data_IF_765549900278
#
_entry.id   IF_765549900278
#
_cell.length_a   1.000
_cell.length_b   1.000
_cell.length_c   1.000
_cell.angle_alpha   90.00
_cell.angle_beta   90.00
_cell.angle_gamma   90.00
#
_symmetry.space_group_name_H-M   'P 1'
#
loop_
_entity.id
_entity.type
_entity.pdbx_description
1 polymer ?
#
# COMPACT_ATOMS: atom_id res chain seq x y z
N UNK A 1 24.88 -7.56 -22.35
CA UNK A 1 26.30 -7.66 -23.27
C UNK A 1 27.42 -7.05 -23.13
N UNK A 2 28.25 -7.29 -23.78
CA UNK A 2 29.77 -6.83 -23.28
C UNK A 2 30.03 -5.59 -24.29
N UNK A 3 30.14 -4.25 -24.00
CA UNK A 3 30.07 -3.11 -24.83
C UNK A 3 31.29 -2.79 -25.38
N UNK A 4 32.41 -4.01 -25.03
CA UNK A 4 33.98 -3.61 -25.89
C UNK A 4 33.93 -3.77 -26.83
N UNK A 5 34.60 -3.00 -27.67
CA UNK A 5 35.19 -3.19 -28.99
C UNK A 5 33.22 -3.16 -30.34
N UNK A 6 32.72 -2.70 -29.79
CA UNK A 6 31.11 -3.12 -30.41
C UNK A 6 31.20 -2.04 -31.49
N UNK A 7 32.25 -1.23 -31.62
CA UNK A 7 32.02 -0.22 -33.11
C UNK A 7 32.88 -0.95 -34.38
N UNK A 8 33.85 -2.01 -34.07
CA UNK A 8 34.50 -2.54 -34.95
C UNK A 8 33.56 -3.52 -35.79
N UNK A 9 32.53 -4.33 -34.90
CA UNK A 9 31.48 -5.14 -35.45
C UNK A 9 30.64 -4.51 -36.57
N UNK A 10 30.28 -2.88 -35.95
CA UNK A 10 29.03 -2.01 -36.61
C UNK A 10 29.68 -1.76 -37.79
N UNK A 11 31.30 -1.52 -37.59
CA UNK A 11 31.50 -0.80 -38.83
C UNK A 11 32.48 -2.29 -40.18
N UNK A 12 32.29 -3.24 -39.50
CA UNK A 12 32.71 -4.63 -40.52
C UNK A 12 30.91 -4.49 -41.46
N UNK A 13 29.83 -4.59 -40.14
CA UNK A 13 28.86 -4.74 -41.06
C UNK A 13 28.55 -4.05 -42.14
N UNK A 14 28.60 -2.23 -41.86
CA UNK A 14 28.60 -1.38 -42.52
C UNK A 14 29.39 -1.05 -43.79
N UNK A 15 30.35 -1.75 -43.65
CA UNK A 15 31.37 -2.18 -44.82
C UNK A 15 30.85 -2.86 -45.97
N UNK A 16 30.11 -4.01 -45.26
CA UNK A 16 29.81 -5.07 -46.35
C UNK A 16 28.38 -5.49 -46.78
N UNK A 17 27.77 -4.21 -45.71
CA UNK A 17 26.10 -4.42 -46.25
C UNK A 17 25.51 -3.07 -46.78
N UNK A 18 25.75 -2.16 -45.42
CA UNK A 18 24.90 -0.63 -46.19
C UNK A 18 25.63 0.25 -44.89
N UNK A 19 25.68 1.71 -45.35
CA UNK A 19 26.00 2.59 -43.72
C UNK A 19 25.18 2.65 -43.10
N UNK A 20 23.42 1.88 -43.73
CA UNK A 20 22.47 1.69 -42.80
C UNK A 20 22.19 1.20 -41.44
N UNK A 21 23.09 0.00 -41.60
CA UNK A 21 23.35 -1.05 -40.45
C UNK A 21 23.96 -0.66 -39.28
N UNK A 22 24.48 0.84 -39.16
CA UNK A 22 25.00 1.70 -38.20
C UNK A 22 24.01 2.33 -37.43
N UNK A 23 22.46 2.87 -38.07
CA UNK A 23 21.53 3.14 -37.29
C UNK A 23 21.09 1.64 -36.86
N UNK A 24 20.84 0.64 -37.25
CA UNK A 24 20.65 -0.23 -36.59
C UNK A 24 21.21 -1.14 -35.12
N UNK A 25 23.04 -1.04 -35.37
CA UNK A 25 23.66 -1.49 -34.21
C UNK A 25 23.33 0.22 -32.93
N UNK A 26 23.42 1.06 -33.82
CA UNK A 26 23.21 2.62 -32.57
C UNK A 26 21.72 2.19 -31.72
N UNK A 27 20.55 2.09 -32.30
CA UNK A 27 19.16 2.27 -31.76
C UNK A 27 19.18 0.28 -30.92
N UNK A 28 19.87 -0.13 -31.83
CA UNK A 28 20.20 -1.91 -30.39
C UNK A 28 20.66 -1.61 -29.12
N UNK A 29 22.21 -0.53 -29.47
CA UNK A 29 22.89 -0.51 -28.32
C UNK A 29 21.94 0.81 -27.38
N UNK A 30 20.87 1.42 -27.39
CA UNK A 30 20.48 1.97 -26.79
C UNK A 30 19.65 1.41 -26.34
N UNK A 31 18.54 0.77 -26.69
CA UNK A 31 17.87 -0.50 -26.15
C UNK A 31 18.05 -1.35 -25.33
N UNK A 32 19.30 -1.95 -25.48
CA UNK A 32 19.88 -3.04 -24.42
C UNK A 32 20.90 -1.90 -23.70
N UNK A 33 20.76 -1.09 -23.46
CA UNK A 33 21.44 -0.23 -22.68
C UNK A 33 20.43 0.07 -21.68
N UNK A 34 19.19 0.72 -22.31
CA UNK A 34 18.00 0.44 -21.21
C UNK A 34 17.61 -0.36 -20.65
N UNK A 35 17.05 -2.05 -21.28
CA UNK A 35 17.25 -2.84 -20.58
C UNK A 35 18.30 -3.58 -19.47
N UNK A 36 18.95 -3.43 -19.49
CA UNK A 36 20.12 -3.70 -19.25
C UNK A 36 20.47 -3.16 -17.69
N UNK A 37 19.98 -1.46 -17.65
CA UNK A 37 19.79 -0.74 -16.98
C UNK A 37 18.34 -1.19 -15.64
N UNK A 38 17.42 -1.38 -16.58
CA UNK A 38 16.43 -1.57 -15.81
C UNK A 38 16.56 -3.02 -14.79
N UNK A 39 17.29 -4.13 -15.54
CA UNK A 39 17.20 -5.57 -15.13
C UNK A 39 18.15 -5.23 -13.80
N UNK A 40 19.26 -4.17 -13.93
CA UNK A 40 20.65 -4.15 -12.64
C UNK A 40 19.76 -3.61 -11.64
N UNK A 41 19.08 -2.26 -12.10
CA UNK A 41 18.27 -1.84 -11.05
C UNK A 41 17.33 -2.63 -9.85
N UNK A 42 16.55 -3.09 -10.90
CA UNK A 42 15.28 -4.09 -10.17
C UNK A 42 16.45 -5.31 -9.01
N UNK A 43 17.33 -6.16 -9.78
CA UNK A 43 18.06 -7.42 -9.31
C UNK A 43 18.81 -6.33 -7.95
N UNK A 44 19.20 -5.20 -7.83
CA UNK A 44 19.48 -4.66 -6.92
C UNK A 44 18.85 -3.82 -6.00
N UNK A 45 17.36 -3.59 -6.10
CA UNK A 45 16.31 -3.44 -5.01
C UNK A 45 16.00 -4.49 -4.69
N UNK A 46 15.90 -5.38 -5.29
CA UNK A 46 15.81 -7.27 -4.74
C UNK A 46 16.83 -6.96 -3.34
N UNK A 47 17.79 -7.35 -3.64
CA UNK A 47 19.05 -7.17 -2.63
C UNK A 47 18.88 -6.14 -1.70
N UNK A 48 18.47 -4.60 -2.12
CA UNK A 48 18.52 -3.99 -0.71
C UNK A 48 17.38 -4.50 -0.23
N UNK A 49 16.46 -4.56 -0.65
CA UNK A 49 15.26 -5.13 0.20
C UNK A 49 15.79 -6.34 0.96
N UNK A 50 16.46 -7.31 0.66
CA UNK A 50 16.98 -8.48 1.17
C UNK A 50 17.82 -8.09 2.73
N UNK A 51 18.69 -6.94 2.02
CA UNK A 51 19.75 -6.29 3.00
C UNK A 51 19.22 -5.59 4.28
N UNK A 52 18.23 -4.81 4.10
CA UNK A 52 17.34 -4.09 4.83
C UNK A 52 16.57 -5.24 5.25
N UNK A 53 15.78 -6.37 4.83
CA UNK A 53 14.97 -6.64 5.91
C UNK A 53 15.98 -8.06 7.35
N UNK A 54 16.84 -8.80 6.43
CA UNK A 54 17.90 -8.85 7.22
C UNK A 54 18.56 -7.91 8.46
N UNK A 55 18.22 -6.75 8.19
CA UNK A 55 18.82 -5.58 9.26
C UNK A 55 18.17 -5.50 10.33
N UNK A 56 16.63 -5.39 9.70
CA UNK A 56 15.39 -4.95 10.50
C UNK A 56 15.11 -6.26 10.99
N UNK A 57 15.37 -7.40 11.15
CA UNK A 57 14.97 -8.65 11.11
C UNK A 57 15.85 -9.63 11.76
N UNK A 58 17.17 -8.96 12.14
CA UNK A 58 18.32 -9.86 12.82
C UNK A 58 18.47 -10.11 13.97
N UNK A 59 17.47 -10.77 14.77
CA UNK A 59 17.61 -11.44 15.92
C UNK A 59 15.84 -12.42 16.17
N UNK A 60 14.87 -11.83 15.09
CA UNK A 60 13.47 -12.86 15.46
C UNK A 60 13.89 -13.52 13.65
N UNK A 61 15.55 -14.19 13.70
CA UNK A 61 14.98 -14.66 12.25
C UNK A 61 14.40 -16.63 12.74
N UNK A 62 14.44 -17.04 13.98
CA UNK A 62 14.35 -18.26 14.41
C UNK A 62 12.37 -18.78 14.58
N UNK A 63 11.88 -17.02 13.46
CA UNK A 63 10.33 -17.41 13.94
C UNK A 63 9.53 -16.64 12.44
N UNK A 64 9.72 -17.45 11.43
CA UNK A 64 9.26 -16.87 10.19
C UNK A 64 7.67 -16.59 10.61
N UNK A 65 7.11 -16.73 11.53
CA UNK A 65 5.53 -16.59 12.01
C UNK A 65 5.41 -15.10 12.76
N UNK A 66 4.40 -14.48 12.12
CA UNK A 66 3.71 -13.43 13.36
C UNK A 66 3.15 -14.46 14.37
N UNK A 67 3.19 -14.77 15.63
CA UNK A 67 2.42 -15.02 16.53
C UNK A 67 1.37 -13.47 17.15
N UNK A 68 -0.04 -14.28 16.91
CA UNK A 68 -1.33 -13.26 17.82
C UNK A 68 -1.74 -13.89 18.41
N UNK A 69 -1.39 -13.71 20.01
CA UNK A 69 -2.08 -14.01 21.05
C UNK A 69 -3.12 -13.36 21.81
N UNK A 70 -4.58 -14.25 20.74
CA UNK A 70 -5.91 -13.42 21.39
C UNK A 70 -6.41 -13.60 22.88
N UNK A 71 -6.36 -13.36 24.22
CA UNK A 71 -6.93 -13.67 24.85
C UNK A 71 -8.42 -13.38 25.30
N UNK A 72 -9.19 -14.43 25.60
CA UNK A 72 -10.73 -14.09 25.47
C UNK A 72 -11.17 -14.26 26.63
N UNK A 73 -11.62 -13.30 27.23
CA UNK A 73 -12.62 -13.29 29.22
C UNK A 73 -13.26 -13.95 28.92
N UNK A 74 -13.68 -14.16 30.63
CA UNK A 74 -15.03 -15.09 30.56
C UNK A 74 -16.51 -14.62 30.37
N UNK A 75 -16.65 -13.48 30.53
CA UNK A 75 -18.17 -12.34 29.88
C UNK A 75 -18.17 -12.71 28.34
N UNK A 76 -16.90 -12.59 27.63
CA UNK A 76 -16.79 -12.94 25.87
C UNK A 76 -17.57 -14.76 25.87
N UNK A 77 -16.63 -15.17 26.60
CA UNK A 77 -16.87 -16.59 26.13
C UNK A 77 -18.11 -16.97 26.35
N UNK A 78 -18.94 -15.91 27.73
CA UNK A 78 -20.37 -16.20 28.14
C UNK A 78 -21.64 -15.61 26.66
N UNK A 79 -20.89 -14.60 25.96
CA UNK A 79 -21.78 -14.00 24.44
C UNK A 79 -21.50 -14.69 23.76
N UNK A 80 -20.38 -15.61 23.49
CA UNK A 80 -20.14 -16.89 22.18
C UNK A 80 -21.15 -17.50 22.83
N UNK A 81 -21.42 -17.94 23.73
CA UNK A 81 -22.34 -18.87 23.85
C UNK A 81 -23.98 -19.06 23.73
N UNK A 82 -24.20 -17.89 24.16
CA UNK A 82 -25.66 -17.13 23.21
C UNK A 82 -26.04 -17.45 21.79
N UNK A 83 -24.81 -17.04 20.93
CA UNK A 83 -25.39 -16.97 19.53
C UNK A 83 -24.64 -17.83 18.32
N UNK A 84 -24.14 -18.74 19.07
CA UNK A 84 -23.36 -19.62 17.68
C UNK A 84 -23.86 -21.58 19.09
N UNK A 85 -24.14 -22.06 18.11
CA UNK A 85 -23.96 -23.57 17.98
C UNK A 85 -22.87 -24.32 18.06
N UNK A 86 -21.81 -23.74 18.90
CA UNK A 86 -20.56 -24.33 19.48
C UNK A 86 -20.56 -24.75 20.21
N UNK A 87 -20.68 -26.26 20.21
CA UNK A 87 -20.61 -27.24 21.61
C UNK A 87 -20.20 -27.19 22.80
N UNK A 88 -20.79 -26.45 23.73
CA UNK A 88 -20.12 -25.95 25.01
C UNK A 88 -19.16 -27.31 25.58
N UNK A 89 -19.09 -28.90 25.15
CA UNK A 89 -17.74 -29.00 25.68
C UNK A 89 -16.81 -29.66 24.38
N UNK A 90 -16.53 -28.89 23.68
CA UNK A 90 -15.69 -28.49 22.84
C UNK A 90 -14.48 -27.45 23.58
N UNK A 91 -15.91 -26.46 23.38
CA UNK A 91 -14.75 -25.57 23.79
C UNK A 91 -14.50 -25.26 25.58
N UNK A 92 -15.12 -25.85 26.28
CA UNK A 92 -14.82 -26.43 27.45
C UNK A 92 -13.87 -27.68 27.62
N UNK A 93 -13.55 -28.35 26.28
CA UNK A 93 -12.18 -29.07 26.23
C UNK A 93 -10.95 -28.06 26.17
N UNK A 94 -10.83 -27.51 25.51
CA UNK A 94 -9.56 -26.58 25.83
C UNK A 94 -9.42 -25.64 26.92
N UNK A 95 -10.38 -25.17 27.42
CA UNK A 95 -10.05 -24.78 28.68
C UNK A 95 -10.22 -25.32 29.93
N UNK A 96 -9.88 -27.08 30.24
CA UNK A 96 -9.54 -27.40 31.56
C UNK A 96 -8.13 -27.66 31.74
N UNK A 97 -7.76 -26.85 31.43
CA UNK A 97 -6.47 -25.99 32.23
C UNK A 97 -6.90 -25.55 33.46
N UNK A 98 -7.00 -25.95 34.52
CA UNK A 98 -8.12 -25.78 35.85
C UNK A 98 -7.59 -24.31 36.24
N UNK A 99 -6.70 -23.31 36.01
CA UNK A 99 -6.51 -22.21 36.92
C UNK A 99 -6.12 -21.17 36.65
N UNK A 100 -6.71 -21.17 35.24
CA UNK A 100 -6.59 -19.44 34.36
C UNK A 100 -7.94 -19.29 34.08
N UNK A 101 -8.24 -17.79 34.21
CA UNK A 101 -9.76 -17.98 34.18
C UNK A 101 -9.68 -16.83 32.69
N UNK A 102 -8.61 -17.06 31.90
CA UNK A 102 -8.97 -16.80 30.40
C UNK A 102 -8.43 -17.72 29.62
N UNK A 103 -8.67 -17.57 28.60
CA UNK A 103 -8.79 -18.63 27.37
C UNK A 103 -7.63 -17.84 26.51
N UNK A 104 -5.91 -18.63 25.84
CA UNK A 104 -5.75 -17.50 24.92
C UNK A 104 -5.16 -18.37 23.63
N UNK A 105 -5.93 -18.08 22.88
CA UNK A 105 -6.21 -18.64 21.47
C UNK A 105 -4.65 -17.87 20.71
N UNK A 106 -3.71 -19.12 20.51
CA UNK A 106 -2.74 -18.51 19.52
C UNK A 106 -2.70 -18.53 18.24
N UNK A 107 -3.11 -17.72 17.31
CA UNK A 107 -2.86 -17.91 16.01
C UNK A 107 -1.61 -17.60 15.18
N UNK A 108 -0.88 -18.61 14.83
CA UNK A 108 0.70 -18.21 14.00
C UNK A 108 0.11 -18.03 12.05
N UNK A 109 0.25 -16.68 11.62
CA UNK A 109 0.25 -16.49 10.09
C UNK A 109 1.85 -16.02 9.86
N UNK A 110 2.16 -16.81 8.54
CA UNK A 110 3.63 -16.54 8.12
C UNK A 110 3.33 -15.40 7.30
N UNK A 111 4.50 -14.72 7.94
CA UNK A 111 5.01 -13.06 7.22
C UNK A 111 4.97 -13.45 5.85
N UNK A 112 4.24 -12.27 5.17
CA UNK A 112 3.90 -11.30 3.73
C UNK A 112 5.19 -10.72 3.70
N UNK A 113 5.95 -10.42 2.12
CA UNK A 113 6.59 -9.09 1.52
C UNK A 113 5.22 -8.09 2.04
N UNK A 114 4.19 -7.77 1.73
CA UNK A 114 3.59 -6.83 2.45
C UNK A 114 3.95 -6.39 3.74
N UNK A 115 3.70 -7.39 4.22
CA UNK A 115 3.64 -6.68 6.29
C UNK A 115 5.05 -6.51 6.57
N UNK A 116 6.30 -7.32 5.96
CA UNK A 116 7.64 -6.13 5.44
C UNK A 116 7.55 -4.66 4.64
N UNK A 117 6.62 -4.80 3.92
CA UNK A 117 7.08 -3.52 2.86
C UNK A 117 6.05 -2.66 4.17
N UNK A 118 5.04 -3.18 4.73
CA UNK A 118 4.51 -2.11 5.69
C UNK A 118 5.60 -1.45 7.03
N UNK A 119 6.42 -2.37 7.53
CA UNK A 119 7.13 -1.95 8.57
C UNK A 119 8.50 -1.43 8.36
N UNK A 120 9.10 -1.47 6.57
CA UNK A 120 9.91 -1.03 5.78
C UNK A 120 9.84 0.19 5.63
N UNK A 121 8.64 0.78 5.70
CA UNK A 121 8.32 1.96 4.75
C UNK A 121 6.98 3.02 5.94
N UNK A 122 7.08 2.76 7.49
CA UNK A 122 6.26 2.68 8.37
C UNK A 122 5.89 4.19 8.48
N UNK A 123 7.29 4.90 8.36
CA UNK A 123 7.16 6.33 8.61
C UNK A 123 6.88 7.21 7.08
N UNK A 124 6.96 6.44 6.33
CA UNK A 124 6.39 7.24 4.90
C UNK A 124 5.27 6.79 5.24
N UNK A 125 4.86 5.31 5.13
CA UNK A 125 2.75 4.96 5.32
C UNK A 125 2.36 6.33 6.32
N UNK A 126 2.77 6.97 7.20
CA UNK A 126 2.48 7.29 8.32
C UNK A 126 2.19 8.69 7.69
N UNK A 127 3.08 9.40 7.26
CA UNK A 127 3.13 10.80 6.35
C UNK A 127 2.28 10.75 5.02
N UNK A 128 1.91 9.63 4.57
CA UNK A 128 0.83 9.73 3.40
C UNK A 128 -0.75 9.56 3.78
N UNK A 129 -0.99 8.89 5.05
CA UNK A 129 -2.10 9.05 5.89
C UNK A 129 -2.10 10.16 6.37
N UNK A 130 -1.26 10.78 7.03
CA UNK A 130 -1.55 12.40 7.15
C UNK A 130 -1.87 13.21 6.02
N UNK A 131 -1.22 13.09 4.82
CA UNK A 131 -1.80 13.69 3.61
C UNK A 131 -2.97 13.48 2.96
N UNK A 132 -3.23 12.80 3.01
CA UNK A 132 -4.23 12.35 2.43
C UNK A 132 -5.68 12.55 3.69
N UNK A 133 -5.37 12.42 4.94
CA UNK A 133 -6.46 12.93 5.66
C UNK A 133 -6.39 14.99 5.49
N UNK A 134 -5.46 15.53 5.57
CA UNK A 134 -5.23 16.82 5.40
C UNK A 134 -5.87 17.39 4.10
N UNK A 135 -5.97 16.56 3.23
CA UNK A 135 -6.35 16.92 1.73
C UNK A 135 -7.54 16.36 1.65
N UNK A 136 -8.56 14.95 2.63
CA UNK A 136 -9.98 15.33 2.70
C UNK A 136 -10.63 16.18 3.73
N UNK A 137 -10.06 17.04 4.54
CA UNK A 137 -10.08 17.86 4.97
C UNK A 137 -10.48 19.34 4.35
N UNK A 138 -9.36 19.28 3.67
CA UNK A 138 -9.35 20.50 2.51
C UNK A 138 -10.54 20.22 1.72
N UNK A 139 -10.75 19.53 1.21
CA UNK A 139 -11.92 19.08 0.25
C UNK A 139 -13.50 18.91 1.06
N UNK A 140 -13.35 18.57 2.50
CA UNK A 140 -14.63 18.81 2.88
C UNK A 140 -14.96 20.57 3.42
N UNK A 141 -13.85 20.76 3.68
CA UNK A 141 -14.28 22.94 4.09
C UNK A 141 -14.70 23.07 2.94
N UNK A 142 -14.20 22.90 1.72
CA UNK A 142 -14.21 23.31 0.43
C UNK A 142 -15.72 23.32 -0.61
N UNK A 143 -16.31 22.11 -0.27
CA UNK A 143 -17.67 21.70 -0.21
C UNK A 143 -18.37 22.70 0.34
N UNK A 144 -18.68 22.57 1.82
CA UNK A 144 -19.36 23.38 2.77
C UNK A 144 -19.43 24.80 2.73
N UNK A 145 -18.30 25.54 2.11
CA UNK A 145 -18.22 27.43 1.23
C UNK A 145 -18.82 27.17 0.00
N UNK A 146 -18.94 26.37 -0.71
CA UNK A 146 -19.58 26.05 -2.13
C UNK A 146 -21.34 26.25 -1.25
N UNK A 147 -21.42 25.17 -0.78
CA UNK A 147 -22.78 25.04 -0.19
C UNK A 147 -23.76 25.91 0.61
N UNK A 148 -22.37 26.80 1.24
CA UNK A 148 -23.33 28.17 1.66
C UNK A 148 -23.34 29.41 0.84
N UNK A 149 -22.40 29.34 0.16
CA UNK A 149 -22.16 30.31 -1.02
C UNK A 149 -23.51 30.47 -2.25
N UNK A 150 -23.98 28.57 -1.89
CA UNK A 150 -25.57 28.84 -2.70
C UNK A 150 -26.42 29.22 -1.69
N UNK A 151 -26.41 28.15 -1.11
CA UNK A 151 -27.80 29.17 -0.14
C UNK A 151 -28.10 30.16 0.37
N UNK A 152 -26.21 31.21 0.48
CA UNK A 152 -26.51 32.82 0.35
C UNK A 152 -27.34 33.51 -1.41
N UNK A 153 -26.46 32.84 -1.94
CA UNK A 153 -26.81 33.21 -3.76
C UNK A 153 -28.25 33.34 -3.46
N UNK A 154 -29.15 31.94 -3.03
CA UNK A 154 -30.18 31.52 -3.48
C UNK A 154 -31.58 32.19 -2.48
N UNK A 155 -30.85 32.51 -1.52
CA UNK A 155 -31.49 33.84 -0.30
C UNK A 155 -31.79 35.08 -1.00
N UNK A 156 -30.44 35.71 -1.79
CA UNK A 156 -30.39 36.85 -2.37
C UNK A 156 -31.46 36.79 -3.80
N UNK A 157 -31.54 35.58 -4.47
CA UNK A 157 -32.42 35.29 -5.60
C UNK A 157 -33.64 35.87 -5.06
N UNK A 158 -34.30 34.70 -3.68
CA UNK A 158 -35.94 34.56 -3.40
C UNK A 158 -36.14 36.17 -2.88
N UNK A 159 -34.85 37.19 -2.09
CA UNK A 159 -35.24 38.56 -1.71
C UNK A 159 -35.62 39.56 -3.12
N UNK A 160 -34.78 39.28 -3.80
CA UNK A 160 -34.74 40.19 -5.16
C UNK A 160 -36.70 39.84 -6.11
N UNK A 161 -36.66 38.97 -5.90
CA UNK A 161 -37.73 38.02 -6.99
C UNK A 161 -39.45 38.54 -5.65
N UNK A 162 -39.63 38.24 -4.29
CA UNK A 162 -40.05 39.07 -3.48
C UNK A 162 -40.55 40.69 -3.60
N UNK A 163 -39.15 41.09 -3.90
CA UNK A 163 -39.18 42.67 -3.86
C UNK A 163 -39.86 43.08 -5.41
N UNK A 164 -39.61 42.53 -6.46
CA UNK A 164 -40.04 42.84 -7.51
C UNK A 164 -41.80 42.66 -7.89
N UNK A 165 -42.64 41.55 -7.23
CA UNK A 165 -43.81 41.35 -7.09
C UNK A 165 -44.58 42.47 -5.96
N UNK A 166 -43.43 42.93 -5.56
CA UNK A 166 -44.82 44.29 -4.14
C UNK A 166 -44.60 45.27 -5.24
N UNK A 167 -43.90 45.44 -6.51
CA UNK A 167 -44.23 46.67 -7.33
C UNK A 167 -45.10 46.74 -8.44
N UNK A 168 -45.81 45.36 -8.32
CA UNK A 168 -47.00 45.68 -9.25
C UNK A 168 -48.15 46.01 -8.47
N UNK A 169 -49.01 47.55 -7.99
CA UNK A 169 -50.16 47.60 -7.83
C UNK A 169 -50.54 48.92 -8.76
#
# INVERSE_FOLDING_TARGET
>A
MVVNNWFIIMNGYAFVVSQWTRIFFMSFYVVTMVVINIVVAFVLEAFLFRIQYKRMTGDMDKETLVRVDIGLNQQEIDFCRSNVNLSKSQLMAFARDQDSPQVIFRGTRTRTKFSFSLKMYAEEVKKWLKKAEDEERLQRDLLLSRLQQEQHNNRRLSEGDAHDRTLTV
#
